data_IF_737317903966
#
_entry.id   IF_737317903966
#
_cell.length_a   1.000
_cell.length_b   1.000
_cell.length_c   1.000
_cell.angle_alpha   90.00
_cell.angle_beta   90.00
_cell.angle_gamma   90.00
#
_symmetry.space_group_name_H-M   'P 1'
#
loop_
_entity.id
_entity.type
_entity.pdbx_description
1 polymer ?
#
# COMPACT_ATOMS: atom_id res chain seq x y z
N UNK A 1 1.41 -8.35 -21.96
CA UNK A 1 1.52 -10.00 -21.70
C UNK A 1 1.68 -10.26 -20.22
N UNK A 2 1.27 -10.16 -19.06
CA UNK A 2 1.80 -10.74 -17.56
C UNK A 2 0.90 -12.00 -17.25
N UNK A 3 1.44 -12.96 -17.24
CA UNK A 3 0.79 -14.07 -17.43
C UNK A 3 0.47 -14.47 -15.73
N UNK A 4 -0.52 -14.36 -14.76
CA UNK A 4 -0.50 -14.57 -13.34
C UNK A 4 -0.96 -15.60 -13.17
N UNK A 5 -0.32 -16.65 -13.02
CA UNK A 5 -0.54 -18.07 -12.34
C UNK A 5 -0.60 -18.47 -10.44
N UNK A 6 -1.68 -18.58 -10.33
CA UNK A 6 -1.98 -18.27 -9.13
C UNK A 6 -2.59 -19.49 -8.49
N UNK A 7 -2.36 -21.23 -7.56
CA UNK A 7 -2.69 -21.90 -7.71
C UNK A 7 -3.65 -21.76 -6.19
N UNK A 8 -4.23 -22.33 -5.61
CA UNK A 8 -5.00 -22.32 -3.96
C UNK A 8 -5.74 -23.45 -3.50
N UNK A 9 -5.77 -23.78 -2.68
CA UNK A 9 -6.17 -25.33 -1.67
C UNK A 9 -7.69 -24.51 -1.69
N UNK A 10 -8.86 -25.80 -2.21
CA UNK A 10 -10.23 -25.46 -3.17
C UNK A 10 -11.10 -25.86 -1.63
N UNK A 11 -11.48 -24.77 -1.00
CA UNK A 11 -13.02 -25.10 0.08
C UNK A 11 -13.57 -25.10 -0.77
N UNK A 12 -14.42 -25.87 -1.77
CA UNK A 12 -15.80 -26.06 -2.60
C UNK A 12 -16.75 -26.27 -2.03
N UNK A 13 -17.59 -24.77 -1.62
CA UNK A 13 -18.85 -24.39 -1.30
C UNK A 13 -19.62 -24.56 -2.49
N UNK A 14 -20.86 -25.26 -2.97
CA UNK A 14 -21.32 -25.45 -3.97
C UNK A 14 -22.86 -24.75 -3.81
N UNK A 15 -23.14 -24.03 -4.69
CA UNK A 15 -24.60 -23.06 -4.69
C UNK A 15 -24.97 -22.86 -6.43
N UNK A 16 -25.70 -23.77 -7.18
CA UNK A 16 -25.74 -23.30 -8.31
C UNK A 16 -25.10 -23.13 -9.78
N UNK A 17 -24.05 -23.79 -9.65
CA UNK A 17 -22.96 -23.47 -10.87
C UNK A 17 -22.24 -22.68 -10.63
N UNK A 18 -21.96 -22.23 -9.75
CA UNK A 18 -20.83 -21.60 -9.43
C UNK A 18 -19.62 -22.23 -8.19
N UNK A 19 -18.30 -21.51 -8.50
CA UNK A 19 -17.22 -21.98 -7.64
C UNK A 19 -17.06 -20.82 -6.60
N UNK A 20 -16.84 -21.23 -5.54
CA UNK A 20 -16.51 -20.57 -4.62
C UNK A 20 -15.20 -21.09 -4.29
N UNK A 21 -13.93 -20.06 -4.57
CA UNK A 21 -12.32 -19.83 -4.40
C UNK A 21 -12.13 -18.71 -3.33
N UNK A 22 -11.05 -19.27 -2.70
CA UNK A 22 -10.94 -18.06 -1.48
C UNK A 22 -9.84 -17.84 -1.46
N UNK A 23 -8.34 -17.04 -1.53
CA UNK A 23 -7.40 -16.77 -1.62
C UNK A 23 -6.84 -17.22 -0.18
N UNK A 24 -5.53 -17.93 -0.12
CA UNK A 24 -4.97 -17.90 1.14
C UNK A 24 -4.07 -17.00 1.64
N UNK A 25 -3.70 -15.81 0.95
CA UNK A 25 -3.28 -14.46 1.13
C UNK A 25 -4.15 -13.09 0.90
N UNK A 26 -4.31 -12.37 1.04
CA UNK A 26 -4.55 -11.05 0.48
C UNK A 26 -3.79 -10.48 -0.85
N UNK A 27 -2.54 -10.61 -0.58
CA UNK A 27 -1.96 -10.55 -2.13
C UNK A 27 -1.98 -11.48 -3.22
N UNK A 28 -2.57 -12.68 -2.83
CA UNK A 28 -3.02 -13.55 -4.18
C UNK A 28 -5.10 -13.06 -4.20
N UNK A 29 -5.58 -12.65 -3.71
CA UNK A 29 -7.11 -12.08 -3.82
C UNK A 29 -6.95 -12.29 -5.31
N UNK A 30 -8.43 -12.25 -5.80
CA UNK A 30 -8.54 -12.17 -7.23
C UNK A 30 -9.70 -11.07 -7.50
N UNK A 31 -9.14 -10.36 -8.87
CA UNK A 31 -9.79 -9.21 -9.02
C UNK A 31 -11.39 -9.37 -10.20
N UNK A 32 -12.17 -8.78 -10.40
CA UNK A 32 -12.60 -9.05 -11.92
C UNK A 32 -11.47 -8.49 -12.38
N UNK A 33 -11.68 -8.93 -13.75
CA UNK A 33 -10.93 -8.07 -15.20
C UNK A 33 -11.56 -8.51 -16.28
N UNK A 34 -11.37 -7.86 -17.13
CA UNK A 34 -12.67 -7.53 -18.83
C UNK A 34 -12.48 -8.97 -19.26
N UNK A 35 -10.56 -8.77 -19.27
CA UNK A 35 -9.96 -9.81 -19.72
C UNK A 35 -9.15 -10.89 -19.36
N UNK A 36 -10.23 -11.40 -17.99
CA UNK A 36 -9.57 -12.46 -17.37
C UNK A 36 -10.28 -13.42 -17.61
N UNK A 37 -9.40 -14.71 -17.96
CA UNK A 37 -9.99 -16.54 -18.61
C UNK A 37 -9.39 -17.18 -17.04
N UNK A 38 -10.15 -17.80 -16.38
CA UNK A 38 -9.94 -18.74 -15.32
C UNK A 38 -10.19 -20.03 -16.11
N UNK A 39 -9.09 -20.76 -15.91
CA UNK A 39 -9.15 -22.15 -16.21
C UNK A 39 -8.54 -23.27 -14.80
N UNK A 40 -9.32 -24.17 -15.07
CA UNK A 40 -9.57 -24.90 -13.69
C UNK A 40 -9.69 -26.52 -14.02
N UNK A 41 -8.65 -27.17 -13.48
CA UNK A 41 -8.38 -28.58 -13.46
C UNK A 41 -8.98 -28.98 -12.68
N UNK A 42 -9.88 -30.35 -13.09
CA UNK A 42 -10.39 -30.70 -11.82
C UNK A 42 -9.99 -32.53 -12.33
N UNK A 43 -8.99 -32.72 -11.05
CA UNK A 43 -8.68 -34.24 -11.20
C UNK A 43 -7.09 -34.16 -9.90
N UNK A 44 -7.14 -35.18 -9.28
CA UNK A 44 -5.98 -35.67 -8.58
C UNK A 44 -4.74 -35.94 -9.83
N UNK A 45 -3.91 -35.08 -9.93
CA UNK A 45 -2.55 -35.00 -10.21
C UNK A 45 -2.06 -35.39 -11.41
N UNK A 46 -0.89 -34.39 -12.14
CA UNK A 46 -0.34 -34.30 -13.03
C UNK A 46 -0.96 -35.67 -14.14
N UNK A 47 -2.21 -35.38 -14.59
CA UNK A 47 -2.66 -36.42 -15.89
C UNK A 47 -3.69 -37.29 -16.32
N UNK A 48 -4.28 -36.68 -15.43
CA UNK A 48 -6.21 -37.59 -14.97
C UNK A 48 -6.94 -36.50 -14.82
N UNK A 49 -7.05 -35.52 -15.70
CA UNK A 49 -7.56 -34.12 -15.33
C UNK A 49 -8.57 -33.42 -16.25
N UNK A 50 -9.70 -32.93 -16.39
CA UNK A 50 -10.08 -32.23 -17.34
C UNK A 50 -9.76 -30.64 -16.88
N UNK A 51 -9.77 -29.81 -17.98
CA UNK A 51 -9.53 -28.12 -17.60
C UNK A 51 -10.96 -27.36 -18.07
N UNK A 52 -11.90 -26.78 -17.09
CA UNK A 52 -12.80 -26.18 -17.48
C UNK A 52 -12.26 -24.57 -17.29
N UNK A 53 -12.89 -24.13 -18.59
CA UNK A 53 -12.59 -22.64 -18.85
C UNK A 53 -13.85 -21.82 -18.16
N UNK A 54 -13.41 -20.55 -17.44
CA UNK A 54 -14.85 -19.76 -16.67
C UNK A 54 -14.25 -18.43 -16.75
N UNK A 55 -14.91 -17.51 -15.84
CA UNK A 55 -14.26 -15.76 -15.23
C UNK A 55 -14.72 -15.60 -14.28
N UNK A 56 -14.06 -14.55 -13.73
CA UNK A 56 -14.46 -13.90 -11.93
C UNK A 56 -15.71 -13.71 -12.29
N UNK A 57 -15.88 -14.10 -11.80
CA UNK A 57 -18.12 -13.08 -11.39
C UNK A 57 -18.20 -12.03 -10.64
N UNK A 58 -17.77 -12.67 -9.57
CA UNK A 58 -17.70 -11.16 -8.58
C UNK A 58 -16.55 -11.70 -7.99
N UNK A 59 -16.00 -11.02 -7.12
CA UNK A 59 -14.67 -10.65 -6.19
C UNK A 59 -15.27 -9.87 -4.88
N UNK A 60 -14.88 -10.49 -3.63
CA UNK A 60 -15.08 -9.94 -2.22
C UNK A 60 -14.08 -10.19 -1.10
N UNK A 61 -12.97 -9.28 -0.89
CA UNK A 61 -11.97 -9.76 0.44
C UNK A 61 -11.39 -10.54 -0.91
N UNK A 62 -10.70 -11.23 -0.23
CA UNK A 62 -9.98 -12.94 -0.51
C UNK A 62 -11.19 -14.01 -1.43
N UNK A 63 -12.24 -13.67 -1.18
CA UNK A 63 -13.30 -14.29 -1.67
C UNK A 63 -13.98 -14.20 -3.41
N UNK A 64 -13.58 -15.25 -4.55
CA UNK A 64 -14.12 -14.66 -5.64
C UNK A 64 -15.07 -15.85 -6.17
N UNK A 65 -16.08 -15.17 -6.48
CA UNK A 65 -16.87 -16.39 -7.36
C UNK A 65 -16.46 -16.46 -8.81
N UNK A 66 -16.30 -18.21 -9.22
CA UNK A 66 -15.81 -18.27 -10.72
C UNK A 66 -17.42 -18.60 -11.58
N UNK A 67 -17.54 -17.97 -12.45
CA UNK A 67 -18.35 -18.54 -13.61
C UNK A 67 -17.87 -19.31 -14.50
N UNK A 68 -18.48 -20.83 -14.41
CA UNK A 68 -17.66 -21.85 -15.49
C UNK A 68 -18.79 -21.96 -17.03
N UNK A 69 -18.49 -21.76 -18.07
CA UNK A 69 -19.50 -21.95 -19.13
C UNK A 69 -19.45 -23.24 -18.96
N UNK A 70 -19.89 -24.13 -18.36
CA UNK A 70 -19.53 -25.40 -18.51
C UNK A 70 -21.43 -26.10 -17.77
N UNK A 71 -22.19 -26.16 -18.40
CA UNK A 71 -23.23 -26.95 -17.50
C UNK A 71 -23.18 -28.00 -17.00
N UNK A 72 -21.71 -28.43 -16.24
CA UNK A 72 -21.19 -29.71 -15.87
C UNK A 72 -21.37 -29.89 -14.78
N UNK A 73 -21.95 -30.83 -13.82
CA UNK A 73 -22.30 -31.15 -12.56
C UNK A 73 -20.51 -31.66 -12.18
N UNK A 74 -20.34 -30.60 -10.93
CA UNK A 74 -19.10 -30.17 -10.33
C UNK A 74 -19.51 -31.19 -8.80
N UNK A 75 -19.97 -31.48 -8.68
CA UNK A 75 -20.40 -32.04 -7.22
C UNK A 75 -20.05 -33.78 -7.26
N UNK A 76 -18.87 -33.18 -5.60
CA UNK A 76 -17.98 -34.65 -5.26
C UNK A 76 -16.59 -34.52 -6.26
N UNK A 77 -16.10 -33.40 -7.08
CA UNK A 77 -15.18 -33.51 -7.87
C UNK A 77 -13.81 -32.79 -7.36
N UNK A 78 -12.91 -33.41 -7.12
CA UNK A 78 -11.60 -32.44 -6.65
C UNK A 78 -11.33 -31.12 -7.54
N UNK A 79 -11.00 -30.70 -7.13
CA UNK A 79 -10.65 -29.25 -7.73
C UNK A 79 -8.96 -29.36 -7.40
N UNK A 80 -8.02 -29.57 -8.83
CA UNK A 80 -6.99 -29.78 -8.22
C UNK A 80 -6.12 -28.22 -8.27
N UNK A 81 -6.56 -26.97 -9.14
CA UNK A 81 -5.90 -26.13 -9.50
C UNK A 81 -6.25 -25.57 -10.51
N UNK A 82 -7.23 -23.68 -9.89
CA UNK A 82 -7.19 -22.83 -10.70
C UNK A 82 -6.12 -22.36 -11.09
N UNK A 83 -5.91 -21.51 -12.48
CA UNK A 83 -5.52 -21.01 -12.77
C UNK A 83 -6.03 -20.13 -13.68
N UNK A 84 -5.43 -18.60 -13.49
CA UNK A 84 -6.36 -17.31 -14.21
C UNK A 84 -5.11 -16.50 -15.22
N UNK A 85 -5.68 -16.26 -16.30
CA UNK A 85 -4.78 -15.77 -17.61
C UNK A 85 -5.47 -14.50 -17.63
N UNK A 86 -4.57 -12.79 -17.82
CA UNK A 86 -5.28 -12.03 -17.87
C UNK A 86 -4.78 -11.30 -16.98
N UNK A 87 -4.87 -9.61 -17.16
CA UNK A 87 -4.66 -8.52 -16.20
C UNK A 87 -6.14 -7.83 -15.60
N UNK A 88 -5.80 -7.88 -14.05
CA UNK A 88 -6.97 -7.34 -13.59
C UNK A 88 -7.62 -5.82 -14.13
N UNK A 89 -8.94 -5.90 -13.89
CA UNK A 89 -8.87 -4.07 -14.41
C UNK A 89 -8.05 -3.09 -13.48
N UNK A 90 -7.82 -2.30 -14.22
CA UNK A 90 -7.29 -1.00 -13.76
C UNK A 90 -8.00 -0.20 -12.27
N UNK A 91 -7.46 -0.60 -11.23
CA UNK A 91 -8.51 0.58 -10.19
C UNK A 91 -8.37 2.13 -10.64
N UNK A 92 -8.99 2.82 -10.08
CA UNK A 92 -9.51 4.35 -10.54
C UNK A 92 -8.01 5.18 -10.23
N UNK A 93 -7.48 4.91 -9.37
CA UNK A 93 -6.35 5.17 -8.96
C UNK A 93 -5.02 4.66 -9.64
N UNK A 94 -4.81 3.63 -10.66
CA UNK A 94 -4.24 3.68 -11.47
C UNK A 94 -4.71 4.33 -13.08
N UNK A 95 -5.72 4.22 -12.90
CA UNK A 95 -6.58 5.27 -14.49
C UNK A 95 -6.34 6.81 -13.81
N UNK A 96 -6.63 7.35 -12.44
CA UNK A 96 -5.69 9.02 -13.02
C UNK A 96 -4.20 8.50 -12.72
N UNK A 97 -3.51 7.89 -11.69
CA UNK A 97 -2.39 8.18 -12.12
C UNK A 97 -1.86 8.30 -14.01
N UNK A 98 -1.91 6.95 -14.50
CA UNK A 98 -1.73 7.10 -16.22
C UNK A 98 -1.98 8.42 -16.80
N UNK A 99 -3.26 8.95 -16.62
CA UNK A 99 -4.03 10.05 -16.80
C UNK A 99 -2.52 10.95 -16.83
N UNK A 100 -2.77 10.92 -15.09
CA UNK A 100 -1.45 12.42 -14.62
C UNK A 100 0.05 11.92 -15.72
N UNK A 101 0.75 11.13 -15.64
CA UNK A 101 1.60 10.58 -16.66
C UNK A 101 1.20 11.13 -17.97
N UNK A 102 0.15 10.72 -18.52
CA UNK A 102 -0.02 11.20 -19.80
C UNK A 102 0.22 12.68 -19.72
N UNK A 103 -0.47 13.73 -19.27
CA UNK A 103 -0.83 15.11 -19.29
C UNK A 103 0.76 15.33 -19.04
N UNK A 104 1.80 15.02 -18.24
CA UNK A 104 2.71 15.11 -17.89
C UNK A 104 3.71 14.71 -18.92
N UNK A 105 3.34 13.94 -19.86
CA UNK A 105 4.51 13.83 -21.04
C UNK A 105 4.41 14.40 -22.30
N UNK A 106 2.28 14.94 -22.37
CA UNK A 106 2.38 16.05 -23.23
C UNK A 106 2.47 17.22 -23.15
N UNK A 107 3.24 17.75 -22.02
CA UNK A 107 3.61 18.34 -21.47
C UNK A 107 2.65 19.62 -20.57
N UNK A 108 0.90 19.39 -20.60
CA UNK A 108 0.33 20.23 -19.45
C UNK A 108 0.43 20.32 -18.15
N UNK A 109 1.05 19.67 -17.76
CA UNK A 109 1.58 19.50 -16.57
C UNK A 109 3.09 19.38 -15.84
N UNK A 110 4.23 21.03 -16.00
CA UNK A 110 4.62 21.23 -15.62
C UNK A 110 5.26 20.79 -14.22
N UNK A 111 6.07 19.46 -14.31
CA UNK A 111 6.52 19.04 -12.50
C UNK A 111 7.88 19.82 -12.03
N UNK A 112 8.73 20.59 -13.10
CA UNK A 112 9.66 21.96 -12.43
C UNK A 112 9.15 22.98 -11.53
N UNK A 113 7.87 23.51 -12.19
CA UNK A 113 7.34 24.96 -11.49
C UNK A 113 6.15 24.36 -10.77
N UNK A 114 5.63 23.40 -10.95
CA UNK A 114 4.19 23.29 -10.47
C UNK A 114 4.14 22.47 -9.24
N UNK A 115 5.18 21.79 -8.63
CA UNK A 115 5.02 21.02 -7.17
C UNK A 115 7.12 21.02 -6.51
N UNK A 116 7.17 22.38 -5.75
CA UNK A 116 8.31 21.95 -5.22
C UNK A 116 9.14 20.41 -4.32
N UNK A 117 8.13 19.69 -4.44
CA UNK A 117 8.88 18.49 -3.54
C UNK A 117 9.27 18.02 -4.85
N UNK A 118 8.36 17.75 -6.01
CA UNK A 118 9.08 17.14 -7.17
C UNK A 118 10.21 17.35 -7.81
N UNK A 119 10.66 19.44 -7.96
CA UNK A 119 11.49 19.81 -8.34
C UNK A 119 12.52 19.39 -7.31
N UNK A 120 12.68 19.58 -5.86
CA UNK A 120 13.51 19.20 -5.02
C UNK A 120 13.93 18.09 -5.52
N UNK A 121 13.49 16.69 -5.57
CA UNK A 121 13.76 15.27 -5.48
C UNK A 121 14.24 14.79 -6.89
N UNK A 122 13.95 15.40 -8.05
CA UNK A 122 14.31 15.16 -9.08
C UNK A 122 14.81 16.02 -10.11
N UNK A 123 14.70 17.34 -9.59
CA UNK A 123 15.14 18.18 -10.88
C UNK A 123 16.26 19.06 -10.23
N UNK A 124 16.80 19.21 -8.61
CA UNK A 124 17.47 19.99 -7.49
C UNK A 124 18.62 19.36 -7.78
N UNK A 125 19.90 20.16 -8.21
CA UNK A 125 21.01 19.85 -8.21
C UNK A 125 21.59 20.39 -7.28
N UNK A 126 22.97 19.95 -6.22
CA UNK A 126 23.47 20.80 -4.96
C UNK A 126 24.17 21.69 -5.67
N UNK A 127 24.00 22.42 -6.81
CA UNK A 127 24.66 23.61 -6.99
C UNK A 127 23.50 24.38 -7.34
N UNK A 128 22.45 23.94 -7.30
CA UNK A 128 20.78 25.13 -7.66
C UNK A 128 20.56 25.75 -6.22
N UNK A 129 20.21 27.06 -6.38
CA UNK A 129 19.78 27.86 -5.72
C UNK A 129 18.16 27.65 -5.41
N UNK A 130 17.72 26.54 -5.40
CA UNK A 130 16.22 26.46 -5.25
C UNK A 130 15.68 26.81 -3.40
N UNK A 131 14.24 27.28 -3.46
CA UNK A 131 14.18 28.02 -2.56
C UNK A 131 12.66 27.90 -2.50
N UNK A 132 12.36 27.50 -1.07
CA UNK A 132 10.89 27.05 -0.51
C UNK A 132 9.86 28.32 -0.94
N UNK A 133 8.46 28.34 -1.44
CA UNK A 133 7.75 28.71 -1.79
C UNK A 133 7.62 30.18 0.20
N UNK A 134 7.81 30.84 -0.28
CA UNK A 134 7.69 32.02 1.03
C UNK A 134 6.66 31.93 1.89
N UNK A 135 5.77 31.61 1.48
CA UNK A 135 4.31 31.20 2.18
C UNK A 135 4.69 30.35 3.31
N UNK A 136 5.75 29.13 3.02
CA UNK A 136 5.89 27.97 3.34
C UNK A 136 7.14 28.45 4.66
N UNK A 137 8.07 29.58 4.22
CA UNK A 137 9.16 30.32 5.36
C UNK A 137 8.34 30.63 6.28
N UNK A 138 7.42 31.86 5.94
CA UNK A 138 6.35 32.58 7.14
C UNK A 138 5.74 31.88 7.77
N UNK A 139 5.09 30.46 7.83
CA UNK A 139 4.74 29.74 8.29
C UNK A 139 5.40 28.98 9.44
N UNK A 140 6.75 28.43 9.17
CA UNK A 140 7.85 27.83 9.94
C UNK A 140 8.66 29.18 10.52
N UNK A 141 8.75 29.91 9.97
CA UNK A 141 9.36 31.12 11.57
C UNK A 141 8.55 31.03 12.17
N UNK A 142 6.93 31.18 12.23
CA UNK A 142 5.84 31.76 13.34
C UNK A 142 5.68 30.10 14.25
N UNK A 143 6.29 28.67 13.66
CA UNK A 143 5.95 28.04 13.99
C UNK A 143 7.06 27.55 15.41
N UNK A 144 6.34 27.66 16.97
CA UNK A 144 7.02 27.09 17.80
C UNK A 144 7.91 26.05 17.61
N UNK A 145 9.57 26.00 17.88
CA UNK A 145 10.43 24.98 17.43
C UNK A 145 10.20 23.74 18.32
N UNK A 146 10.15 22.72 18.08
CA UNK A 146 9.68 21.46 18.77
C UNK A 146 11.03 20.98 19.01
N UNK A 147 11.18 20.60 20.16
CA UNK A 147 12.21 20.06 20.83
C UNK A 147 12.37 18.41 20.97
N UNK A 148 12.75 17.27 20.56
CA UNK A 148 13.27 16.39 21.01
C UNK A 148 13.36 15.88 22.64
N UNK A 149 12.39 15.68 23.06
CA UNK A 149 12.29 14.80 24.92
C UNK A 149 12.21 13.35 24.85
N UNK A 150 13.58 13.11 25.34
CA UNK A 150 13.81 11.36 25.53
C UNK A 150 12.68 11.10 26.62
N UNK A 151 12.04 11.89 27.51
CA UNK A 151 11.66 11.13 28.63
C UNK A 151 9.81 11.40 27.95
N UNK A 152 9.22 11.68 26.97
CA UNK A 152 8.39 11.80 25.93
C UNK A 152 8.34 10.78 25.38
N UNK A 153 8.90 10.22 24.37
CA UNK A 153 9.34 8.84 24.22
C UNK A 153 9.12 7.46 24.65
N UNK A 154 7.86 6.70 24.44
CA UNK A 154 7.95 5.83 25.35
C UNK A 154 8.94 4.11 24.92
N UNK A 155 10.17 4.38 24.15
CA UNK A 155 11.18 3.80 24.21
C UNK A 155 12.59 4.42 23.53
N UNK A 156 13.90 4.23 24.80
CA UNK A 156 14.78 4.50 24.49
C UNK A 156 15.68 4.47 23.01
N UNK A 157 15.64 5.47 22.38
CA UNK A 157 16.33 5.18 21.22
C UNK A 157 17.95 5.47 21.18
N UNK A 158 18.34 4.89 19.65
CA UNK A 158 20.08 5.03 20.05
C UNK A 158 20.28 6.55 19.19
N UNK A 159 21.43 6.93 19.02
CA UNK A 159 22.17 8.20 18.56
C UNK A 159 21.48 8.53 17.14
N UNK A 160 21.84 7.36 16.50
CA UNK A 160 21.41 7.32 14.64
C UNK A 160 19.74 7.59 14.46
N UNK A 161 19.34 7.04 15.83
CA UNK A 161 17.55 6.83 15.70
C UNK A 161 17.43 8.68 16.56
N UNK A 162 17.86 8.78 17.22
CA UNK A 162 17.75 10.20 17.99
C UNK A 162 17.98 11.33 17.11
N UNK A 163 19.28 11.15 16.18
CA UNK A 163 19.68 12.29 15.24
C UNK A 163 18.44 12.59 14.37
N UNK A 164 17.58 11.18 13.43
CA UNK A 164 16.78 10.96 12.98
C UNK A 164 15.73 12.05 13.15
N UNK A 165 14.93 11.44 14.29
CA UNK A 165 14.24 12.29 14.80
C UNK A 165 14.03 13.82 15.50
N UNK A 166 15.20 14.11 15.29
CA UNK A 166 15.28 15.32 15.58
C UNK A 166 15.76 16.38 14.32
N UNK A 167 15.99 15.55 13.32
CA UNK A 167 16.02 16.12 12.01
C UNK A 167 14.49 16.33 11.17
N UNK A 168 13.63 14.97 11.37
CA UNK A 168 12.53 15.37 11.25
C UNK A 168 11.95 16.46 11.78
N UNK A 169 11.48 16.75 13.40
CA UNK A 169 11.40 17.91 13.98
C UNK A 169 11.87 19.06 13.76
N UNK A 170 12.85 19.38 12.76
CA UNK A 170 13.38 20.38 12.31
C UNK A 170 12.56 21.24 11.06
N UNK A 171 12.42 22.48 11.69
CA UNK A 171 11.83 23.53 11.05
C UNK A 171 12.87 24.13 9.96
N UNK A 172 14.10 23.85 9.97
CA UNK A 172 14.92 24.29 8.71
C UNK A 172 14.84 24.08 7.17
N UNK A 173 15.25 24.42 6.45
CA UNK A 173 14.94 24.23 4.81
C UNK A 173 15.53 22.97 4.38
N UNK A 174 16.68 22.66 5.20
CA UNK A 174 17.40 21.29 5.32
C UNK A 174 16.51 20.10 6.02
N UNK A 175 15.98 20.18 6.47
CA UNK A 175 15.24 18.89 7.68
C UNK A 175 13.87 19.13 7.11
N UNK A 176 13.07 20.02 6.01
CA UNK A 176 11.73 19.93 5.54
C UNK A 176 11.54 18.41 4.41
N UNK A 177 12.82 17.75 3.93
CA UNK A 177 12.75 16.89 3.38
C UNK A 177 13.83 15.96 4.15
N UNK A 178 13.49 14.95 4.85
CA UNK A 178 14.44 13.55 5.30
C UNK A 178 14.37 12.99 4.85
N UNK A 179 15.56 12.23 4.14
CA UNK A 179 15.36 10.44 4.02
C UNK A 179 15.73 9.96 5.02
N UNK A 180 15.61 9.34 5.52
CA UNK A 180 16.38 7.94 6.25
C UNK A 180 15.83 6.60 5.85
N UNK A 181 17.60 6.12 5.82
CA UNK A 181 18.13 4.69 5.37
C UNK A 181 18.53 4.27 6.66
N UNK A 182 17.97 2.40 6.32
CA UNK A 182 18.26 1.79 7.43
C UNK A 182 17.94 0.63 7.00
N UNK A 183 19.28 -0.77 7.05
CA UNK A 183 18.97 -2.12 7.11
C UNK A 183 17.26 -2.64 7.93
N UNK A 184 17.28 -3.47 7.45
CA UNK A 184 16.48 -4.50 7.82
C UNK A 184 16.80 -4.80 9.40
N UNK A 185 15.64 -4.19 10.34
CA UNK A 185 15.36 -5.10 11.22
C UNK A 185 16.05 -3.43 12.47
N UNK A 186 16.28 -2.18 11.93
CA UNK A 186 17.05 -1.53 12.59
C UNK A 186 15.90 0.09 12.95
N UNK A 187 15.03 -0.66 13.49
CA UNK A 187 13.89 0.08 14.05
C UNK A 187 13.58 1.19 13.39
N UNK A 188 13.43 1.37 12.01
CA UNK A 188 12.65 2.41 11.32
C UNK A 188 11.09 2.65 11.83
N UNK A 189 10.42 1.83 12.28
CA UNK A 189 8.96 1.94 12.57
C UNK A 189 8.90 2.47 14.04
N UNK A 190 10.14 2.15 14.53
CA UNK A 190 10.35 2.74 16.18
C UNK A 190 10.29 4.47 16.09
N UNK A 191 11.09 5.06 14.92
CA UNK A 191 11.81 6.35 14.25
C UNK A 191 10.30 7.05 13.93
N UNK A 192 9.56 6.32 13.24
CA UNK A 192 8.34 7.22 12.79
C UNK A 192 7.24 7.07 14.65
N UNK A 193 7.24 5.85 15.46
CA UNK A 193 6.47 6.56 15.97
C UNK A 193 7.12 7.32 16.79
N UNK A 194 7.71 7.49 17.34
CA UNK A 194 8.73 8.64 18.09
C UNK A 194 8.47 9.89 17.81
N UNK A 195 8.92 10.01 16.69
CA UNK A 195 8.81 11.07 15.80
C UNK A 195 7.07 11.42 16.03
N UNK A 196 6.29 10.56 15.63
CA UNK A 196 4.69 10.98 15.94
C UNK A 196 4.20 11.42 17.48
N UNK A 197 5.01 10.60 18.29
CA UNK A 197 4.63 11.42 19.89
C UNK A 197 5.48 12.37 20.22
N UNK A 198 6.64 12.61 19.84
CA UNK A 198 7.00 14.06 20.01
C UNK A 198 6.75 15.01 19.39
N UNK A 199 6.31 15.31 18.03
CA UNK A 199 5.36 16.03 17.43
C UNK A 199 3.77 16.38 18.05
N UNK A 200 3.53 15.28 18.60
CA UNK A 200 1.85 15.41 19.20
C UNK A 200 1.97 16.07 20.34
N UNK A 201 3.01 15.56 21.27
CA UNK A 201 3.85 16.57 22.12
C UNK A 201 3.74 18.04 22.30
N UNK A 202 4.61 18.03 20.97
CA UNK A 202 5.08 19.79 20.66
C UNK A 202 3.46 20.71 20.26
N UNK A 203 2.67 20.13 20.18
CA UNK A 203 1.51 20.87 19.49
C UNK A 203 1.13 20.47 17.80
N UNK A 204 2.20 19.78 17.44
CA UNK A 204 2.09 19.21 15.85
C UNK A 204 0.71 18.50 15.77
N UNK A 205 0.09 19.12 14.84
CA UNK A 205 -1.08 17.85 14.26
C UNK A 205 -1.45 17.57 12.87
N UNK A 206 -2.42 17.32 12.33
CA UNK A 206 -2.11 16.68 10.31
C UNK A 206 -1.04 15.66 10.01
N UNK A 207 -0.99 15.06 11.18
CA UNK A 207 0.20 14.20 10.67
C UNK A 207 0.03 12.97 9.38
N UNK A 208 -0.06 13.10 8.37
CA UNK A 208 -0.16 11.80 7.70
C UNK A 208 1.01 11.01 7.68
N UNK A 209 0.60 9.71 7.68
CA UNK A 209 1.32 8.45 7.80
C UNK A 209 1.11 7.27 6.54
N UNK A 210 1.89 7.06 5.14
CA UNK A 210 1.63 6.81 4.07
C UNK A 210 2.43 5.55 4.05
N UNK A 211 2.22 4.64 3.73
CA UNK A 211 2.97 3.32 2.95
C UNK A 211 2.36 2.62 1.60
N UNK A 212 2.96 2.38 0.93
CA UNK A 212 3.05 1.49 -0.24
C UNK A 212 1.84 0.02 -0.56
N UNK A 213 1.88 -0.58 0.97
CA UNK A 213 0.71 -1.43 1.13
C UNK A 213 0.09 -1.42 2.69
N UNK A 214 -1.09 -1.58 2.80
CA UNK A 214 -1.97 -2.11 3.83
C UNK A 214 -1.07 -2.79 4.75
N UNK A 215 -0.71 -3.60 4.52
CA UNK A 215 0.27 -4.36 5.50
C UNK A 215 1.23 -3.88 6.41
N UNK A 216 2.08 -2.77 5.53
CA UNK A 216 3.18 -1.84 6.00
C UNK A 216 2.12 -0.68 6.81
N UNK A 217 0.69 -0.28 6.45
CA UNK A 217 -0.14 0.63 7.11
C UNK A 217 -0.23 0.03 8.60
N UNK A 218 -0.51 -0.98 8.53
CA UNK A 218 -1.16 -2.21 9.55
C UNK A 218 -0.13 -1.97 10.28
N UNK A 219 1.22 -1.98 10.18
CA UNK A 219 2.79 -2.44 11.14
C UNK A 219 2.89 -1.07 11.89
N UNK A 220 2.10 -0.03 10.81
CA UNK A 220 2.74 1.40 11.41
C UNK A 220 1.72 1.52 12.41
N UNK A 221 0.34 1.22 12.10
CA UNK A 221 -0.72 1.58 12.99
C UNK A 221 -0.14 0.59 14.71
N UNK A 222 -0.11 -0.44 14.28
CA UNK A 222 0.33 -1.54 15.66
C UNK A 222 1.63 -0.86 16.45
N UNK A 223 2.67 -0.38 15.47
CA UNK A 223 3.31 0.31 16.57
C UNK A 223 2.79 1.69 17.08
N UNK A 224 2.02 2.51 16.55
CA UNK A 224 1.56 3.46 17.02
C UNK A 224 1.11 3.18 18.28
N UNK A 225 0.42 2.19 18.41
CA UNK A 225 -0.95 1.86 19.61
C UNK A 225 0.32 1.12 20.68
N UNK A 226 1.10 0.49 20.40
CA UNK A 226 2.48 -0.09 21.47
C UNK A 226 3.04 1.43 21.79
N UNK A 227 3.07 2.53 21.45
CA UNK A 227 3.35 3.27 21.70
C UNK A 227 2.33 4.63 22.81
N UNK A 228 1.07 3.96 22.98
CA UNK A 228 0.25 4.33 23.23
C UNK A 228 -0.80 5.44 22.81
N UNK A 229 -0.34 5.66 21.12
CA UNK A 229 -0.45 6.91 20.49
C UNK A 229 -2.17 5.78 19.99
N UNK A 230 -3.20 6.13 20.13
CA UNK A 230 -4.71 5.79 19.92
C UNK A 230 -5.55 6.29 18.98
N UNK A 231 -5.20 7.67 19.13
CA UNK A 231 -6.21 9.01 18.74
C UNK A 231 -5.75 9.28 16.83
N UNK A 232 -6.09 8.28 16.23
CA UNK A 232 -5.79 8.13 14.66
C UNK A 232 -6.60 7.80 13.98
N UNK A 233 -7.12 7.88 12.50
CA UNK A 233 -8.05 7.40 11.58
C UNK A 233 -6.98 6.68 10.59
N UNK A 234 -7.76 5.51 10.49
CA UNK A 234 -6.85 4.81 9.58
C UNK A 234 -7.56 4.57 8.11
N UNK A 235 -7.06 4.31 7.04
CA UNK A 235 -7.47 4.53 5.78
C UNK A 235 -7.18 3.43 4.98
N UNK A 236 -7.88 2.45 4.56
CA UNK A 236 -7.21 1.14 4.05
C UNK A 236 -9.00 1.01 3.45
N UNK A 237 -8.40 0.05 1.92
CA UNK A 237 -9.07 -0.19 0.95
C UNK A 237 -10.26 -1.55 1.81
N UNK A 238 -11.57 -1.02 1.57
CA UNK A 238 -12.76 -1.67 2.19
C UNK A 238 -12.52 -3.40 2.44
N UNK A 239 -11.82 -3.83 0.85
CA UNK A 239 -11.55 -5.42 1.22
C UNK A 239 -10.10 -5.52 2.25
N UNK A 240 -9.77 -4.87 2.49
CA UNK A 240 -8.30 -5.32 3.46
C UNK A 240 -9.05 -4.60 4.82
N UNK A 241 -9.91 -4.26 4.89
CA UNK A 241 -10.53 -4.18 6.35
C UNK A 241 -11.54 -5.38 7.08
N UNK A 242 -11.73 -5.96 5.90
CA UNK A 242 -12.98 -7.35 6.20
C UNK A 242 -11.78 -8.26 6.73
N UNK A 243 -11.07 -8.12 6.44
CA UNK A 243 -9.44 -9.27 6.85
C UNK A 243 -9.13 -9.25 8.19
N UNK A 244 -9.01 -8.21 8.83
CA UNK A 244 -8.21 -7.26 9.88
C UNK A 244 -8.60 -7.43 11.16
#
# INVERSE_FOLDING_TARGET
>A
PAEVTRRFPTSVDQSNGHIRATADRYANKLRRGSDQRASITIGEGAGRGFTINGTVAKSKGRNAQLATNANFDLTGKIIGSIRIIGRDDSTQAEVQRAQNVLEILQGLINLKHENPWVHLIFFSSPRDDFEWPSAWLEEAEAAIPIRFDPDCVSRPLNLSQTRAVKQMLGHSNDGRLTVIQGPPGTGKTTVIASFVQTAIAGGLSGIWLIAQSNVAVKNIAEKLADFGLTQWKLLVSKEFFEDW
#
